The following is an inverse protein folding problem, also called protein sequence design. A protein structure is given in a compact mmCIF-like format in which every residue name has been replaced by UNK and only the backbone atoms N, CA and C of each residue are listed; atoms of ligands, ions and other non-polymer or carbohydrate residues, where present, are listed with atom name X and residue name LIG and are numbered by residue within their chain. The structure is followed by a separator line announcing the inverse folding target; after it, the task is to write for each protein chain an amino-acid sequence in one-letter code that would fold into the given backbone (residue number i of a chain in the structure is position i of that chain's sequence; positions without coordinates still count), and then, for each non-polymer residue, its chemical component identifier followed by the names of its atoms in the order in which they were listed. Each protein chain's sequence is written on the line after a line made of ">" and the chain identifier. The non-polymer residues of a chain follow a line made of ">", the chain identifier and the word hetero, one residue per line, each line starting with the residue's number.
data_IF_109845266499
#
_entry.id   IF_109845266499
#
_cell.length_a   1.000
_cell.length_b   1.000
_cell.length_c   1.000
_cell.angle_alpha   90.00
_cell.angle_beta   90.00
_cell.angle_gamma   90.00
#
_symmetry.space_group_name_H-M   'P 1'
#
loop_
_entity.id
_entity.type
_entity.pdbx_description
1 polymer ?
#
# COMPACT_ATOMS: atom_id res chain seq x y z
N UNK A 1 -40.08 -68.47 -41.20
CA UNK A 1 -40.40 -67.43 -40.66
C UNK A 1 -39.33 -66.32 -39.86
N UNK A 2 -38.48 -66.71 -40.32
CA UNK A 2 -37.51 -65.95 -38.80
C UNK A 2 -36.83 -64.84 -38.97
N UNK A 3 -37.15 -64.56 -40.41
CA UNK A 3 -35.83 -62.97 -40.89
C UNK A 3 -36.69 -61.29 -40.36
N UNK A 4 -37.65 -61.58 -40.10
CA UNK A 4 -38.47 -60.07 -39.69
C UNK A 4 -38.45 -59.79 -37.94
N UNK A 5 -37.93 -60.85 -36.85
CA UNK A 5 -37.60 -60.46 -35.94
C UNK A 5 -36.24 -59.59 -35.21
N UNK A 6 -35.47 -60.02 -35.99
CA UNK A 6 -33.97 -59.12 -36.00
C UNK A 6 -34.06 -57.80 -36.74
N UNK A 7 -34.41 -57.80 -37.68
CA UNK A 7 -34.60 -56.10 -38.35
C UNK A 7 -35.36 -55.44 -37.15
N UNK A 8 -36.59 -55.65 -36.49
CA UNK A 8 -36.93 -55.01 -35.24
C UNK A 8 -36.17 -54.95 -34.18
N UNK A 9 -35.02 -55.46 -33.61
CA UNK A 9 -34.71 -55.48 -32.92
C UNK A 9 -33.51 -54.98 -32.87
N UNK A 10 -32.69 -54.53 -34.22
CA UNK A 10 -31.01 -53.71 -34.58
C UNK A 10 -31.90 -52.42 -34.23
N UNK A 11 -33.09 -51.86 -34.88
CA UNK A 11 -33.63 -50.79 -34.90
C UNK A 11 -33.90 -50.31 -33.70
N UNK A 12 -34.60 -51.23 -32.71
CA UNK A 12 -34.88 -50.90 -31.01
C UNK A 12 -32.66 -50.30 -30.35
N UNK A 13 -32.16 -51.00 -31.40
CA UNK A 13 -30.79 -50.99 -30.39
C UNK A 13 -30.54 -49.88 -30.79
N UNK A 14 -29.89 -49.35 -31.99
CA UNK A 14 -29.26 -47.86 -33.11
C UNK A 14 -30.51 -46.78 -32.04
N UNK A 15 -32.08 -47.12 -32.16
CA UNK A 15 -32.70 -45.84 -31.39
C UNK A 15 -31.99 -45.89 -29.74
N UNK A 16 -31.75 -46.61 -28.89
CA UNK A 16 -31.80 -46.96 -27.67
C UNK A 16 -29.96 -46.31 -27.53
N UNK A 17 -29.49 -46.94 -28.50
CA UNK A 17 -27.94 -46.05 -28.36
C UNK A 17 -27.79 -44.37 -28.79
N UNK A 18 -28.73 -44.07 -29.70
CA UNK A 18 -29.06 -42.68 -30.58
C UNK A 18 -29.80 -41.49 -29.19
N UNK A 19 -30.12 -42.49 -28.74
CA UNK A 19 -31.17 -41.59 -27.29
C UNK A 19 -30.27 -41.39 -25.88
N UNK A 20 -29.19 -42.54 -26.09
CA UNK A 20 -28.43 -42.27 -24.75
C UNK A 20 -27.02 -41.41 -24.88
N UNK A 21 -26.77 -41.39 -26.41
CA UNK A 21 -26.12 -40.27 -26.91
C UNK A 21 -26.59 -38.68 -26.76
N UNK A 22 -28.13 -38.38 -26.81
CA UNK A 22 -28.65 -37.24 -26.86
C UNK A 22 -28.42 -36.83 -25.36
N UNK A 23 -28.73 -37.53 -24.03
CA UNK A 23 -29.05 -37.28 -23.01
C UNK A 23 -27.65 -37.23 -22.29
N UNK A 24 -26.52 -37.94 -22.65
CA UNK A 24 -24.92 -37.75 -22.11
C UNK A 24 -24.23 -36.47 -22.84
N UNK A 25 -24.90 -35.72 -24.13
CA UNK A 25 -24.58 -34.47 -24.00
C UNK A 25 -25.40 -33.32 -23.29
N UNK A 26 -26.45 -33.56 -23.12
CA UNK A 26 -27.54 -31.81 -22.68
C UNK A 26 -26.90 -32.49 -21.42
N UNK A 27 -26.17 -33.18 -20.72
CA UNK A 27 -26.18 -33.20 -19.00
C UNK A 27 -24.83 -32.42 -18.72
N UNK A 28 -23.93 -32.77 -19.83
CA UNK A 28 -22.27 -32.40 -19.89
C UNK A 28 -22.57 -30.82 -20.11
N UNK A 29 -23.71 -30.37 -21.13
CA UNK A 29 -23.49 -28.77 -21.21
C UNK A 29 -24.00 -28.08 -20.47
N UNK A 30 -25.19 -28.71 -19.07
CA UNK A 30 -26.02 -27.89 -18.26
C UNK A 30 -24.75 -28.03 -17.26
N UNK A 31 -23.91 -28.73 -17.29
CA UNK A 31 -22.96 -28.92 -15.81
C UNK A 31 -21.78 -28.26 -15.98
N UNK A 32 -21.60 -28.20 -17.28
CA UNK A 32 -20.44 -26.93 -17.75
C UNK A 32 -20.77 -26.04 -17.58
N UNK A 33 -22.17 -25.43 -17.85
CA UNK A 33 -22.86 -24.10 -17.92
C UNK A 33 -22.48 -24.05 -15.89
N UNK A 34 -23.32 -24.57 -15.04
CA UNK A 34 -23.61 -24.39 -14.41
C UNK A 34 -22.08 -24.08 -13.07
N UNK A 35 -20.94 -25.28 -13.50
CA UNK A 35 -20.08 -24.94 -13.15
C UNK A 35 -19.34 -23.28 -13.26
N UNK A 36 -19.26 -22.76 -14.46
CA UNK A 36 -18.74 -21.46 -14.56
C UNK A 36 -19.46 -20.57 -14.52
N UNK A 37 -21.09 -20.70 -14.23
CA UNK A 37 -21.57 -19.79 -13.37
C UNK A 37 -21.29 -19.47 -11.74
N UNK A 38 -20.47 -21.16 -10.96
CA UNK A 38 -20.30 -21.01 -9.56
C UNK A 38 -19.05 -20.15 -9.80
N UNK A 39 -17.82 -21.29 -10.61
CA UNK A 39 -16.37 -20.41 -10.76
C UNK A 39 -16.51 -18.87 -10.79
N UNK A 40 -17.39 -18.35 -12.05
CA UNK A 40 -17.71 -16.84 -11.76
C UNK A 40 -17.89 -15.86 -10.29
N UNK A 41 -19.15 -16.67 -9.52
CA UNK A 41 -19.82 -15.88 -8.39
C UNK A 41 -18.83 -16.28 -7.79
N UNK A 42 -17.80 -17.78 -7.09
CA UNK A 42 -16.62 -17.56 -6.81
C UNK A 42 -15.42 -16.24 -6.56
N UNK A 43 -15.17 -16.16 -7.97
CA UNK A 43 -14.54 -15.27 -8.54
C UNK A 43 -14.41 -13.58 -8.10
N UNK A 44 -16.17 -13.17 -8.59
CA UNK A 44 -17.00 -11.99 -7.49
C UNK A 44 -16.91 -12.13 -6.54
N UNK A 45 -16.90 -13.26 -5.53
CA UNK A 45 -17.11 -12.96 -3.99
C UNK A 45 -15.77 -12.71 -3.66
N UNK A 46 -14.42 -13.74 -3.75
CA UNK A 46 -12.97 -13.34 -3.36
C UNK A 46 -12.72 -12.45 -4.01
N UNK A 47 -12.98 -11.70 -4.89
CA UNK A 47 -12.47 -10.41 -5.57
C UNK A 47 -13.23 -9.26 -4.37
N UNK A 48 -14.68 -9.35 -4.11
CA UNK A 48 -14.97 -8.31 -3.40
C UNK A 48 -14.50 -8.79 -1.65
N UNK A 49 -13.93 -10.11 -1.87
CA UNK A 49 -13.51 -9.85 -0.45
C UNK A 49 -12.17 -9.27 -0.19
N UNK A 50 -10.88 -9.95 -1.24
CA UNK A 50 -10.03 -9.15 -0.90
C UNK A 50 -10.02 -7.87 -1.25
N UNK A 51 -10.75 -7.08 -1.97
CA UNK A 51 -10.72 -5.75 -1.76
C UNK A 51 -11.60 -5.54 -0.30
N UNK A 52 -12.80 -6.21 0.30
CA UNK A 52 -12.96 -5.53 1.59
C UNK A 52 -11.95 -5.52 2.80
N UNK A 53 -11.15 -6.56 2.70
CA UNK A 53 -9.78 -7.17 3.36
C UNK A 53 -9.01 -5.77 3.34
N UNK A 54 -8.23 -5.73 1.98
CA UNK A 54 -7.33 -4.64 1.68
C UNK A 54 -8.47 -2.92 2.01
N UNK A 55 -9.65 -2.96 1.99
CA UNK A 55 -10.04 -1.51 2.28
C UNK A 55 -9.93 -1.72 4.08
N UNK A 56 -10.49 -2.75 4.27
CA UNK A 56 -10.27 -3.09 5.81
C UNK A 56 -8.47 -2.60 6.54
N UNK A 57 -8.08 -3.31 5.96
CA UNK A 57 -6.28 -3.11 6.46
C UNK A 57 -5.98 -1.76 6.17
N UNK A 58 -5.94 -1.39 4.95
CA UNK A 58 -5.89 0.10 5.04
C UNK A 58 -6.17 1.29 5.90
N UNK A 59 -7.69 1.22 6.81
CA UNK A 59 -7.90 1.99 7.91
C UNK A 59 -7.59 1.79 9.26
N UNK A 60 -6.52 0.64 9.24
CA UNK A 60 -6.60 0.49 10.91
C UNK A 60 -5.87 1.28 10.78
N UNK A 61 -4.92 1.71 10.29
CA UNK A 61 -3.62 2.33 10.23
C UNK A 61 -4.03 4.12 10.84
N UNK A 62 -4.78 4.50 9.35
CA UNK A 62 -5.34 5.89 9.61
C UNK A 62 -6.46 6.29 10.75
N UNK A 63 -6.76 5.11 11.32
CA UNK A 63 -8.02 5.44 11.93
C UNK A 63 -6.90 5.36 13.71
N UNK A 64 -5.66 4.67 13.61
CA UNK A 64 -4.73 4.88 15.17
C UNK A 64 -4.20 6.55 14.91
N UNK A 65 -4.04 6.74 13.82
CA UNK A 65 -3.46 8.13 13.42
C UNK A 65 -4.62 9.46 14.27
N UNK A 66 -5.58 9.09 14.34
CA UNK A 66 -7.01 9.75 14.53
C UNK A 66 -6.34 10.66 15.72
N UNK A 67 -7.05 12.04 16.06
CA UNK A 67 -6.49 12.94 17.19
C UNK A 67 -5.51 13.64 16.59
N UNK A 68 -5.09 14.70 18.10
CA UNK A 68 -3.92 15.60 17.97
C UNK A 68 -2.24 14.98 18.31
N UNK A 69 -1.78 15.10 17.82
CA UNK A 69 -0.06 14.90 18.00
C UNK A 69 0.89 16.34 18.19
N UNK A 70 1.79 16.31 19.34
CA UNK A 70 2.69 17.41 19.40
C UNK A 70 3.82 16.28 18.65
N UNK A 71 4.86 17.32 17.80
CA UNK A 71 6.39 16.93 17.32
C UNK A 71 7.10 16.90 18.87
N UNK A 72 7.72 15.79 18.84
CA UNK A 72 8.80 14.91 20.10
C UNK A 72 10.27 15.27 19.38
N UNK A 73 10.75 14.48 18.30
CA UNK A 73 12.20 14.88 17.83
C UNK A 73 11.99 14.08 16.37
N UNK A 74 13.08 14.34 16.35
CA UNK A 74 13.52 14.31 14.88
C UNK A 74 15.53 13.73 14.64
N UNK A 75 15.37 12.39 14.40
CA UNK A 75 16.22 11.49 14.51
C UNK A 75 17.20 11.21 13.40
N UNK A 76 18.17 11.37 12.85
CA UNK A 76 18.86 10.99 11.71
C UNK A 76 19.78 9.65 12.09
N UNK A 77 19.30 8.15 11.84
CA UNK A 77 19.90 6.85 11.81
C UNK A 77 20.56 6.68 10.36
N UNK A 78 21.49 7.80 10.13
CA UNK A 78 22.46 7.47 9.17
C UNK A 78 23.93 6.54 9.44
N UNK A 79 24.07 5.69 8.00
CA UNK A 79 25.24 4.92 8.13
C UNK A 79 26.13 5.72 6.96
N UNK A 80 27.85 5.49 7.26
CA UNK A 80 28.57 5.78 5.94
C UNK A 80 28.62 6.77 5.20
N UNK A 81 29.06 7.76 6.21
CA UNK A 81 30.06 8.97 5.93
C UNK A 81 29.46 10.40 5.66
N UNK A 82 27.82 10.91 5.55
CA UNK A 82 28.11 12.33 5.60
C UNK A 82 27.05 12.62 6.96
N UNK A 83 27.05 11.72 7.75
CA UNK A 83 26.16 10.93 8.74
C UNK A 83 26.00 12.91 10.06
N UNK A 84 27.01 13.55 9.72
CA UNK A 84 27.32 14.63 10.75
C UNK A 84 26.61 16.00 10.03
N UNK A 85 26.75 16.21 9.05
CA UNK A 85 26.04 17.28 7.72
C UNK A 85 24.41 16.85 8.03
N UNK A 86 24.01 15.70 7.62
CA UNK A 86 22.44 15.86 7.62
C UNK A 86 21.96 15.49 9.11
N UNK A 87 22.85 14.92 10.20
CA UNK A 87 22.57 15.53 11.83
C UNK A 87 22.29 16.73 11.69
N UNK A 88 23.20 17.64 11.47
CA UNK A 88 23.38 19.04 11.66
C UNK A 88 21.94 19.51 11.07
N UNK A 89 21.52 19.57 9.91
CA UNK A 89 20.45 19.63 9.34
C UNK A 89 19.45 19.35 9.52
N UNK A 90 19.40 17.73 10.26
CA UNK A 90 17.83 17.39 11.16
C UNK A 90 17.64 18.66 12.32
N UNK A 91 19.07 18.55 13.04
CA UNK A 91 18.61 18.98 14.64
C UNK A 91 18.04 20.79 14.37
N UNK A 92 18.90 21.44 12.92
CA UNK A 92 18.05 22.94 12.64
C UNK A 92 16.80 22.76 12.15
N UNK A 93 16.33 21.80 11.43
CA UNK A 93 15.14 21.28 11.19
C UNK A 93 13.58 20.91 11.87
N UNK A 94 14.56 20.34 13.20
CA UNK A 94 13.89 20.23 14.57
C UNK A 94 13.79 21.17 15.34
N UNK A 95 14.25 22.20 15.57
CA UNK A 95 14.20 23.42 16.17
C UNK A 95 13.15 24.23 15.44
N UNK A 96 13.00 24.14 14.14
CA UNK A 96 11.48 24.74 13.64
C UNK A 96 10.32 24.08 13.80
N UNK A 97 10.42 22.35 13.81
CA UNK A 97 9.40 21.99 14.41
C UNK A 97 8.85 21.98 15.73
N UNK A 98 9.93 22.91 16.52
CA UNK A 98 9.13 23.18 18.24
C UNK A 98 7.75 23.54 18.50
N UNK A 99 7.35 22.70 18.88
CA UNK A 99 5.54 23.36 19.14
C UNK A 99 4.52 22.91 17.82
N UNK A 100 5.10 22.51 16.88
CA UNK A 100 4.25 21.81 16.04
C UNK A 100 3.36 20.72 16.27
N UNK A 101 1.95 21.25 16.09
CA UNK A 101 1.12 20.18 16.13
C UNK A 101 0.09 19.46 14.63
N UNK A 102 -0.19 18.52 14.89
CA UNK A 102 -0.50 17.42 13.63
C UNK A 102 -2.03 17.30 14.18
N UNK A 103 -3.23 17.28 13.58
CA UNK A 103 -4.34 17.39 13.57
C UNK A 103 -4.71 16.11 12.88
N UNK A 104 -5.39 15.04 12.69
CA UNK A 104 -5.94 13.75 12.01
C UNK A 104 -7.50 13.84 12.13
N UNK A 105 -8.28 13.59 11.22
CA UNK A 105 -9.61 13.34 11.52
C UNK A 105 -10.11 12.45 10.55
N UNK A 106 -11.19 11.80 10.77
CA UNK A 106 -12.24 11.58 9.74
C UNK A 106 -13.40 12.24 9.18
N UNK A 107 -13.83 12.21 7.99
CA UNK A 107 -15.12 12.74 7.60
C UNK A 107 -15.67 12.29 6.33
N UNK A 108 -16.65 11.42 6.69
CA UNK A 108 -17.00 10.06 5.63
C UNK A 108 -15.85 9.44 5.46
N UNK A 109 -15.64 8.97 4.14
CA UNK A 109 -14.61 7.82 3.75
C UNK A 109 -13.75 8.32 3.65
N UNK A 110 -13.31 9.59 4.47
CA UNK A 110 -12.20 10.31 3.78
C UNK A 110 -11.29 10.95 5.11
N UNK A 111 -9.86 10.59 4.74
CA UNK A 111 -8.81 11.38 6.23
C UNK A 111 -8.54 12.42 6.24
N UNK A 112 -7.94 13.25 7.08
CA UNK A 112 -7.82 14.77 6.91
C UNK A 112 -6.99 14.78 7.76
N UNK A 113 -5.64 15.95 7.73
CA UNK A 113 -4.91 16.26 8.10
C UNK A 113 -4.54 17.69 8.03
N UNK A 114 -4.47 18.45 8.97
CA UNK A 114 -4.08 19.70 9.85
C UNK A 114 -2.90 19.85 10.34
N UNK A 115 -1.44 20.98 10.43
CA UNK A 115 -0.29 21.74 10.80
C UNK A 115 -1.32 22.46 11.30
N UNK A 116 -1.05 22.71 12.55
CA UNK A 116 -0.73 23.72 13.66
C UNK A 116 0.05 23.86 14.11
N UNK A 117 0.18 25.12 14.96
CA UNK A 117 1.30 26.43 15.24
C UNK A 117 2.06 26.34 14.00
N UNK A 118 2.19 26.16 12.81
CA UNK A 118 2.78 26.88 11.66
C UNK A 118 2.24 28.48 11.23
N UNK A 119 3.32 28.95 10.68
CA UNK A 119 2.98 30.23 9.89
C UNK A 119 1.81 29.88 9.36
N UNK A 120 1.91 29.21 7.85
CA UNK A 120 1.03 28.78 7.57
C UNK A 120 0.31 27.56 7.62
N UNK A 121 -1.10 27.54 7.98
CA UNK A 121 -1.98 27.10 8.49
C UNK A 121 -2.31 25.39 7.13
N UNK A 122 -1.80 24.19 6.95
CA UNK A 122 -1.55 23.45 6.30
C UNK A 122 -2.52 22.52 6.67
N UNK A 123 -3.40 21.99 5.09
CA UNK A 123 -4.51 20.99 5.55
C UNK A 123 -4.51 20.33 4.13
N UNK A 124 -4.97 19.22 4.24
CA UNK A 124 -5.62 18.33 2.96
C UNK A 124 -5.93 17.00 3.42
N UNK A 125 -5.73 15.62 2.73
CA UNK A 125 -6.26 14.51 2.90
C UNK A 125 -4.93 13.80 2.96
N UNK A 126 -4.75 12.79 3.67
CA UNK A 126 -3.83 11.61 3.31
C UNK A 126 -4.50 10.48 3.35
N UNK A 127 -3.45 9.26 2.68
CA UNK A 127 -3.99 7.75 2.54
C UNK A 127 -2.78 7.24 3.29
N UNK A 128 -3.19 6.24 3.59
CA UNK A 128 -2.32 5.05 3.93
C UNK A 128 -2.12 3.35 3.33
N UNK A 129 -1.34 3.01 2.78
CA UNK A 129 -0.92 1.66 1.71
C UNK A 129 0.26 0.50 2.42
N UNK A 130 -0.03 -0.04 2.64
CA UNK A 130 1.18 -1.63 2.86
C UNK A 130 2.51 -0.39 4.07
N UNK A 131 2.14 0.58 5.20
CA UNK A 131 3.17 0.74 6.46
C UNK A 131 3.34 2.13 5.79
N UNK A 132 2.91 2.66 4.62
CA UNK A 132 3.26 4.00 3.82
C UNK A 132 1.96 4.65 4.51
N UNK A 133 2.28 6.22 4.22
CA UNK A 133 1.92 7.61 4.31
C UNK A 133 2.09 8.43 2.96
N UNK A 134 1.26 8.92 2.75
CA UNK A 134 0.83 9.74 1.39
C UNK A 134 0.15 10.80 1.84
N UNK A 135 0.52 12.25 1.31
CA UNK A 135 -0.37 13.62 2.54
C UNK A 135 -0.26 13.97 0.44
N UNK A 136 -1.89 14.85 0.42
CA UNK A 136 -2.53 14.97 -0.36
C UNK A 136 -2.76 16.79 0.22
N UNK A 137 -2.08 17.58 -0.23
CA UNK A 137 -2.15 19.34 0.30
C UNK A 137 -3.25 19.48 -0.71
N UNK A 138 -4.46 20.32 0.29
CA UNK A 138 -5.60 21.05 -0.29
C UNK A 138 -5.28 22.27 -0.44
N UNK A 139 -4.29 22.79 0.76
CA UNK A 139 -3.83 24.40 0.78
C UNK A 139 -2.26 24.08 1.45
N UNK A 140 -1.41 25.32 1.56
CA UNK A 140 -0.35 25.28 2.32
C UNK A 140 0.73 24.35 1.45
N UNK A 141 1.77 24.26 3.05
CA UNK A 141 2.98 22.97 2.69
C UNK A 141 2.58 21.89 2.65
N UNK A 142 3.32 21.00 1.99
CA UNK A 142 3.62 19.46 2.44
C UNK A 142 3.92 19.20 3.68
N UNK A 143 3.36 18.03 4.31
CA UNK A 143 4.22 17.88 5.61
C UNK A 143 5.63 17.31 5.11
N UNK A 144 5.77 16.29 4.19
CA UNK A 144 7.22 16.12 4.03
C UNK A 144 8.24 17.08 3.45
N UNK A 145 7.44 18.10 3.27
CA UNK A 145 8.52 19.38 2.33
C UNK A 145 8.56 19.97 3.75
N UNK A 146 7.92 20.05 4.67
CA UNK A 146 8.59 21.03 6.12
C UNK A 146 8.87 20.13 7.30
N UNK A 147 9.10 18.91 6.81
CA UNK A 147 10.20 17.98 8.26
C UNK A 147 11.13 17.64 7.55
N UNK A 148 11.01 16.98 6.14
CA UNK A 148 12.07 16.60 5.36
C UNK A 148 12.97 17.42 4.13
N UNK A 149 12.33 18.75 3.61
CA UNK A 149 13.28 18.97 2.84
C UNK A 149 14.67 19.63 2.95
N UNK A 150 15.24 19.36 4.07
CA UNK A 150 16.74 19.39 4.20
C UNK A 150 17.65 17.95 3.98
N UNK A 151 16.71 16.81 3.32
CA UNK A 151 17.43 16.40 2.77
C UNK A 151 17.34 16.82 1.02
N UNK A 152 16.83 17.45 0.27
CA UNK A 152 16.87 17.98 -1.10
C UNK A 152 18.30 18.22 -1.37
N UNK A 153 18.26 17.39 -2.52
CA UNK A 153 20.16 17.34 -3.28
C UNK A 153 20.32 15.88 -2.74
N UNK A 154 20.50 15.06 -1.60
CA UNK A 154 20.52 14.08 -1.15
C UNK A 154 19.89 12.82 -2.35
N UNK A 155 21.23 12.56 -2.90
CA UNK A 155 20.96 10.84 -3.34
C UNK A 155 20.98 9.70 -3.14
N UNK A 156 20.46 8.62 -3.04
CA UNK A 156 20.27 7.69 -3.35
C UNK A 156 20.63 6.20 -4.62
N UNK A 157 20.90 5.64 -4.60
CA UNK A 157 21.52 4.87 -5.80
C UNK A 157 20.91 3.42 -5.77
N UNK A 158 20.33 3.17 -6.70
CA UNK A 158 18.98 1.67 -6.76
C UNK A 158 20.30 0.85 -7.35
N UNK A 159 20.30 -0.16 -7.41
CA UNK A 159 20.88 -1.73 -8.34
C UNK A 159 19.58 -1.87 -9.09
N UNK A 160 19.69 -2.16 -10.22
CA UNK A 160 18.82 -2.69 -11.19
C UNK A 160 19.21 -3.96 -11.74
N UNK A 161 18.23 -4.62 -12.42
CA UNK A 161 17.96 -5.96 -12.15
C UNK A 161 19.16 -6.66 -13.57
N UNK A 162 19.37 -5.44 -14.21
CA UNK A 162 20.22 -5.52 -15.44
C UNK A 162 22.35 -5.49 -15.01
N UNK A 163 21.90 -4.89 -13.51
CA UNK A 163 23.44 -4.84 -12.95
C UNK A 163 23.86 -3.45 -13.10
N UNK A 164 22.78 -2.26 -13.90
CA UNK A 164 23.39 -1.14 -13.99
C UNK A 164 22.97 -0.20 -12.03
N UNK A 165 23.95 0.73 -12.11
CA UNK A 165 23.47 1.15 -10.70
C UNK A 165 22.82 2.78 -11.35
N UNK A 166 21.22 3.02 -10.75
CA UNK A 166 20.33 4.74 -10.88
C UNK A 166 20.72 5.19 -9.65
N UNK A 167 21.04 6.44 -10.18
CA UNK A 167 21.52 7.63 -8.99
C UNK A 167 19.68 8.75 -8.78
N UNK A 168 19.60 8.21 -8.28
CA UNK A 168 18.37 9.30 -7.57
C UNK A 168 17.46 9.79 -6.77
N UNK A 169 17.19 10.98 -6.77
CA UNK A 169 16.96 11.93 -5.54
C UNK A 169 16.49 11.25 -4.83
N UNK A 170 16.76 11.37 -3.12
CA UNK A 170 15.48 11.30 -2.10
C UNK A 170 14.36 11.72 -2.72
N UNK A 171 13.13 11.26 -2.29
CA UNK A 171 12.04 11.73 -2.48
C UNK A 171 11.31 11.68 -1.28
N UNK A 172 10.64 12.41 -0.61
CA UNK A 172 9.97 12.65 0.48
C UNK A 172 8.57 12.64 0.55
N UNK A 173 8.16 12.64 -0.80
CA UNK A 173 6.49 12.49 -0.82
C UNK A 173 5.68 10.79 -0.17
N UNK A 174 6.77 9.78 -0.23
CA UNK A 174 6.25 8.51 0.57
C UNK A 174 6.83 8.37 1.63
N UNK A 175 6.39 8.30 2.62
CA UNK A 175 7.04 8.21 3.54
C UNK A 175 6.97 7.11 4.86
N UNK A 176 7.43 5.76 5.07
CA UNK A 176 6.92 5.05 6.31
C UNK A 176 6.39 5.62 7.27
N UNK A 177 5.21 4.84 7.85
CA UNK A 177 4.50 5.72 9.57
C UNK A 177 4.37 4.53 9.90
N UNK A 178 4.27 4.37 11.54
CA UNK A 178 4.60 3.95 12.42
C UNK A 178 3.59 4.43 13.48
N UNK A 179 2.71 3.89 13.54
CA UNK A 179 1.79 4.27 15.04
C UNK A 179 1.46 3.53 16.34
N UNK A 180 2.27 4.02 17.48
CA UNK A 180 1.37 3.43 18.61
C UNK A 180 0.46 3.94 19.74
N UNK A 181 0.38 3.62 20.59
CA UNK A 181 -0.74 4.06 21.67
C UNK A 181 -0.62 5.85 21.64
N UNK A 182 0.69 6.11 22.32
CA UNK A 182 0.99 7.00 22.48
C UNK A 182 1.76 8.03 21.54
N UNK A 183 2.89 7.39 20.39
CA UNK A 183 3.62 7.42 19.56
C UNK A 183 3.05 7.42 18.05
N UNK A 184 3.56 8.59 17.30
CA UNK A 184 3.42 8.62 15.64
C UNK A 184 5.08 8.42 15.21
N UNK A 185 5.41 7.77 14.33
CA UNK A 185 6.33 8.39 13.62
C UNK A 185 6.14 8.52 12.26
N UNK A 186 6.97 8.99 11.66
CA UNK A 186 6.99 9.14 9.87
C UNK A 186 8.74 8.85 9.86
N UNK A 187 9.28 8.05 8.95
CA UNK A 187 10.09 7.56 8.40
C UNK A 187 10.34 7.95 6.95
N UNK A 188 11.39 8.86 6.80
CA UNK A 188 12.22 8.37 5.41
C UNK A 188 13.45 7.43 5.18
N UNK A 189 13.05 6.80 4.40
CA UNK A 189 14.46 6.08 4.11
C UNK A 189 15.40 6.88 2.96
N UNK A 190 16.56 7.00 3.55
CA UNK A 190 17.88 6.67 2.81
C UNK A 190 18.41 6.48 1.78
N UNK A 191 17.94 5.31 1.41
CA UNK A 191 17.88 3.99 0.35
C UNK A 191 19.30 3.78 1.00
N UNK A 192 20.32 3.10 -0.37
CA UNK A 192 21.73 2.22 -0.69
C UNK A 192 22.36 3.51 -0.97
N UNK A 193 23.79 3.35 -0.79
CA UNK A 193 24.66 3.29 -1.54
C UNK A 193 26.13 2.75 -1.80
N UNK A 194 26.99 2.97 -2.67
CA UNK A 194 28.11 2.12 -2.88
C UNK A 194 28.97 2.48 -2.48
N UNK A 195 29.64 1.99 -1.51
CA UNK A 195 31.06 2.60 -0.85
C UNK A 195 31.83 1.32 -1.38
N UNK A 196 32.92 1.44 -0.28
CA UNK A 196 34.31 0.64 -0.68
C UNK A 196 34.05 -0.74 -0.09
N UNK A 197 33.44 -0.76 0.96
CA UNK A 197 33.35 -2.38 1.15
C UNK A 197 31.23 -2.83 0.44
N UNK A 198 31.14 -2.09 -0.59
CA UNK A 198 29.69 -2.76 -0.81
C UNK A 198 28.65 -2.08 -0.69
N UNK A 199 27.29 -2.37 -0.88
CA UNK A 199 26.14 -2.14 -0.66
C UNK A 199 26.17 -1.80 0.30
N UNK A 200 25.80 -0.53 0.82
CA UNK A 200 25.53 -0.11 2.31
C UNK A 200 24.06 0.48 2.29
N UNK A 201 23.12 0.39 3.33
CA UNK A 201 22.03 1.03 3.48
C UNK A 201 22.48 2.26 4.74
N UNK A 202 22.26 3.33 4.14
CA UNK A 202 22.35 4.62 4.43
C UNK A 202 21.44 4.50 6.11
N UNK A 203 20.70 3.87 6.12
CA UNK A 203 19.39 4.14 7.10
C UNK A 203 17.88 4.86 6.90
N UNK A 204 17.90 5.57 8.18
CA UNK A 204 16.22 6.62 7.65
C UNK A 204 16.63 7.83 8.27
N UNK A 205 15.28 8.45 8.49
CA UNK A 205 15.51 9.95 9.39
C UNK A 205 14.10 9.73 10.17
N UNK A 206 13.98 9.32 11.36
CA UNK A 206 12.54 9.26 11.66
C UNK A 206 12.08 10.71 12.31
N UNK A 207 10.92 11.05 12.10
CA UNK A 207 10.02 12.41 12.59
C UNK A 207 9.24 11.76 13.80
N UNK A 208 9.20 11.87 14.67
CA UNK A 208 8.23 11.68 16.31
C UNK A 208 7.21 12.63 16.59
N UNK A 209 6.74 11.96 17.00
CA UNK A 209 5.10 12.87 17.65
C UNK A 209 4.11 12.01 18.95
N UNK A 210 4.35 12.95 19.71
CA UNK A 210 3.42 12.60 20.89
C UNK A 210 1.79 12.46 21.03
N UNK A 211 1.36 11.69 21.52
CA UNK A 211 -0.23 11.69 21.30
C UNK A 211 -0.77 13.25 22.50
N UNK A 212 -1.72 14.09 21.74
CA UNK A 212 -1.82 14.55 23.68
C UNK A 212 -3.52 15.16 23.72
N UNK A 213 -4.29 14.15 22.78
CA UNK A 213 -5.86 14.15 22.74
C UNK A 213 -6.19 13.20 21.40
#
# INVERSE_FOLDING_TARGET
>A
MHFQTDRIKAKILILFSVLMLAFTGCTSVEYQQMQNERDTRREVYEDARRKRFHKRSRNVIANHMLGKWQFLELVVEERGGSEDILKTKAALTASKLEGLRLRFWKNGDNYFYRLENVIAKSYGTYTTRGGHLQFHPISGSQIPDLIFNFVKGTHKQVLLSDGEVDTMMIGAKIMGVAVKETQLDLALDLGMVLSPDGWLRRGNIRCSFQRIE
#
